data_IF_465409213762
#
_entry.id   IF_465409213762
#
_cell.length_a   1.000
_cell.length_b   1.000
_cell.length_c   1.000
_cell.angle_alpha   90.00
_cell.angle_beta   90.00
_cell.angle_gamma   90.00
#
_symmetry.space_group_name_H-M   'P 1'
#
loop_
_entity.id
_entity.type
_entity.pdbx_description
1 polymer ?
#
# COMPACT_ATOMS: atom_id res chain seq x y z
N UNK A 1 -30.38 52.33 36.65
CA UNK A 1 -30.62 51.03 37.01
C UNK A 1 -30.64 49.93 35.94
N UNK A 2 -29.97 48.94 35.38
CA UNK A 2 -29.70 47.72 36.07
C UNK A 2 -28.94 47.11 35.51
N UNK A 3 -28.08 46.35 36.12
CA UNK A 3 -26.41 45.21 35.73
C UNK A 3 -27.38 44.56 34.65
N UNK A 4 -27.01 44.33 33.62
CA UNK A 4 -26.87 42.57 32.92
C UNK A 4 -25.70 42.31 33.36
N UNK A 5 -25.25 41.35 33.72
CA UNK A 5 -24.09 40.34 34.58
C UNK A 5 -24.67 39.19 33.44
N UNK A 6 -24.50 38.99 32.34
CA UNK A 6 -24.66 37.65 31.47
C UNK A 6 -23.37 36.98 31.24
N UNK A 7 -22.57 36.46 31.87
CA UNK A 7 -22.67 34.75 31.83
C UNK A 7 -21.33 34.36 30.78
N UNK A 8 -19.97 34.04 31.55
CA UNK A 8 -19.65 33.23 30.54
C UNK A 8 -19.98 31.91 30.00
N UNK A 9 -19.46 31.78 28.61
CA UNK A 9 -20.03 30.19 28.50
C UNK A 9 -18.08 29.99 28.25
N UNK A 10 -17.60 28.66 29.06
CA UNK A 10 -15.84 28.42 28.31
C UNK A 10 -16.01 27.70 26.54
N UNK A 11 -15.25 28.67 26.18
CA UNK A 11 -15.11 28.12 24.89
C UNK A 11 -15.00 26.84 25.49
N UNK A 12 -15.43 25.18 25.00
CA UNK A 12 -14.36 24.28 24.97
C UNK A 12 -13.23 24.09 24.67
N UNK A 13 -11.91 23.99 25.04
CA UNK A 13 -10.62 23.23 25.30
C UNK A 13 -10.97 22.41 24.67
N UNK A 14 -11.50 21.91 23.71
CA UNK A 14 -11.20 20.46 22.52
C UNK A 14 -10.12 20.03 21.89
N UNK A 15 -9.48 21.21 21.63
CA UNK A 15 -8.39 20.51 20.73
C UNK A 15 -6.70 20.95 21.28
N UNK A 16 -6.61 21.36 22.42
CA UNK A 16 -5.61 20.98 22.95
C UNK A 16 -4.18 19.46 23.20
N UNK A 17 -4.85 18.98 23.25
CA UNK A 17 -4.49 17.47 23.79
C UNK A 17 -3.60 17.20 22.01
N UNK A 18 -4.59 16.94 20.95
CA UNK A 18 -4.06 16.56 19.50
C UNK A 18 -2.72 17.27 19.39
N UNK A 19 -2.73 18.47 19.54
CA UNK A 19 -2.55 19.85 18.80
C UNK A 19 -0.93 19.97 20.02
N UNK A 20 -0.88 19.45 20.93
CA UNK A 20 0.32 19.43 21.59
C UNK A 20 1.15 17.94 21.66
N UNK A 21 0.30 17.03 21.51
CA UNK A 21 1.20 15.78 20.53
C UNK A 21 1.38 15.23 19.58
N UNK A 22 1.05 16.36 18.84
CA UNK A 22 1.69 16.42 17.32
C UNK A 22 3.24 16.89 17.33
N UNK A 23 3.27 17.99 18.34
CA UNK A 23 4.52 18.77 18.23
C UNK A 23 5.98 17.63 18.52
N UNK A 24 5.54 16.66 19.51
CA UNK A 24 6.91 16.16 20.11
C UNK A 24 6.87 14.76 20.03
N UNK A 25 6.49 13.95 18.61
CA UNK A 25 6.45 12.48 18.12
C UNK A 25 7.63 12.56 17.05
N UNK A 26 9.04 11.81 17.54
CA UNK A 26 9.52 11.18 15.77
C UNK A 26 9.22 10.92 14.99
N UNK A 27 9.58 11.17 13.89
CA UNK A 27 9.25 10.47 12.89
C UNK A 27 8.98 8.94 12.98
N UNK A 28 9.40 8.30 13.27
CA UNK A 28 9.37 7.08 13.38
C UNK A 28 8.29 6.08 14.81
N UNK A 29 7.28 7.51 15.28
CA UNK A 29 6.60 7.10 16.54
C UNK A 29 5.19 7.44 14.90
N UNK A 30 5.26 7.84 14.12
CA UNK A 30 4.37 7.79 12.77
C UNK A 30 4.32 6.68 12.57
N UNK A 31 5.09 5.17 12.06
CA UNK A 31 4.42 4.09 11.84
C UNK A 31 3.91 3.70 12.56
N UNK A 32 4.32 3.50 13.74
CA UNK A 32 3.70 3.13 14.48
C UNK A 32 2.24 3.19 15.13
N UNK A 33 1.97 4.50 15.08
CA UNK A 33 0.73 5.22 15.26
C UNK A 33 -0.33 4.67 14.14
N UNK A 34 0.33 4.36 13.05
CA UNK A 34 -0.44 4.34 11.54
C UNK A 34 -1.00 2.59 11.87
N UNK A 35 0.45 2.08 12.26
CA UNK A 35 -0.27 0.35 12.21
C UNK A 35 -1.25 0.56 13.22
N UNK A 36 -1.33 1.06 14.71
CA UNK A 36 -2.17 1.06 15.82
C UNK A 36 -3.79 1.52 15.22
N UNK A 37 -3.66 2.74 14.45
CA UNK A 37 -4.85 2.83 14.14
C UNK A 37 -5.70 2.05 13.36
N UNK A 38 -4.51 1.13 12.69
CA UNK A 38 -5.30 0.18 11.07
C UNK A 38 -5.67 -0.99 11.79
N UNK A 39 -5.35 -1.36 13.05
CA UNK A 39 -5.17 -2.98 13.61
C UNK A 39 -6.46 -2.79 14.87
N UNK A 40 -7.08 -1.20 15.06
CA UNK A 40 -7.85 -0.95 16.10
C UNK A 40 -8.90 -0.76 15.00
N UNK A 41 -8.79 -0.27 13.50
CA UNK A 41 -10.23 -0.19 12.73
C UNK A 41 -10.50 -1.47 11.95
N UNK A 42 -10.00 -2.19 11.76
CA UNK A 42 -9.98 -3.63 11.34
C UNK A 42 -10.62 -4.53 12.47
N UNK A 43 -10.02 -4.17 13.84
CA UNK A 43 -10.84 -4.98 15.12
C UNK A 43 -12.61 -4.56 15.35
N UNK A 44 -12.54 -3.11 14.88
CA UNK A 44 -13.81 -2.93 15.65
C UNK A 44 -14.69 -3.10 14.31
N UNK A 45 -14.32 -3.23 13.02
CA UNK A 45 -14.99 -3.39 11.55
C UNK A 45 -15.08 -4.73 11.90
N UNK A 46 -14.04 -5.76 12.03
CA UNK A 46 -14.13 -7.27 12.23
C UNK A 46 -15.51 -7.53 13.39
N UNK A 47 -16.29 -6.96 14.43
CA UNK A 47 -17.02 -6.73 15.21
C UNK A 47 -17.85 -6.41 14.66
N UNK A 48 -18.45 -5.30 13.84
CA UNK A 48 -19.39 -4.67 13.20
C UNK A 48 -19.94 -5.63 12.05
N UNK A 49 -19.14 -5.98 11.32
CA UNK A 49 -19.52 -7.28 9.56
C UNK A 49 -19.81 -8.44 10.09
N UNK A 50 -18.53 -8.62 10.79
CA UNK A 50 -18.60 -10.68 11.24
C UNK A 50 -18.67 -10.89 12.34
N UNK A 51 -19.55 -10.13 13.60
CA UNK A 51 -19.54 -10.60 14.80
C UNK A 51 -18.28 -11.19 15.15
N UNK A 52 -17.38 -11.62 14.78
CA UNK A 52 -16.03 -12.09 15.26
C UNK A 52 -15.16 -10.93 14.81
N UNK A 53 -13.79 -10.92 16.12
CA UNK A 53 -12.56 -10.51 16.69
C UNK A 53 -11.72 -10.81 15.22
N UNK A 54 -11.15 -9.84 14.72
CA UNK A 54 -9.67 -10.30 13.96
C UNK A 54 -8.70 -10.68 14.24
N UNK A 55 -8.58 -10.07 15.67
CA UNK A 55 -7.02 -10.31 16.61
C UNK A 55 -7.07 -11.47 17.60
N UNK A 56 -8.63 -11.04 18.28
CA UNK A 56 -9.14 -11.78 19.18
C UNK A 56 -9.39 -13.27 18.85
N UNK A 57 -9.71 -13.56 17.52
CA UNK A 57 -9.95 -14.65 17.05
C UNK A 57 -9.08 -15.90 17.22
N UNK A 58 -8.22 -16.31 17.67
CA UNK A 58 -7.37 -17.34 17.44
C UNK A 58 -6.76 -18.53 16.06
N UNK A 59 -8.07 -18.71 15.68
CA UNK A 59 -8.48 -19.72 14.54
C UNK A 59 -8.13 -19.01 13.12
N UNK A 60 -8.76 -17.58 13.40
CA UNK A 60 -8.36 -16.53 12.02
C UNK A 60 -7.03 -15.89 12.25
N UNK A 61 -6.76 -15.92 12.98
CA UNK A 61 -5.28 -14.77 13.47
C UNK A 61 -4.14 -15.90 12.55
N UNK A 62 -4.33 -17.85 13.35
CA UNK A 62 -3.74 -18.76 12.77
C UNK A 62 -3.62 -18.67 11.18
N UNK A 63 -4.85 -18.82 10.66
CA UNK A 63 -5.21 -18.52 9.42
C UNK A 63 -4.49 -17.74 8.89
N UNK A 64 -4.34 -16.48 9.11
CA UNK A 64 -3.75 -15.08 8.69
C UNK A 64 -2.15 -15.36 8.64
N UNK A 65 -1.75 -15.84 9.81
CA UNK A 65 -0.18 -15.73 9.97
C UNK A 65 0.50 -17.05 9.09
N UNK A 66 -0.37 -18.29 9.09
CA UNK A 66 0.07 -19.41 8.02
C UNK A 66 0.09 -18.81 6.24
N UNK A 67 -0.93 -18.18 6.10
CA UNK A 67 -0.42 -17.28 4.49
C UNK A 67 0.54 -16.77 4.30
N UNK A 68 0.62 -15.54 5.23
CA UNK A 68 1.94 -14.50 5.73
C UNK A 68 3.09 -15.45 5.78
N UNK A 69 3.21 -16.79 6.70
CA UNK A 69 4.51 -17.02 6.81
C UNK A 69 5.11 -17.91 5.58
N UNK A 70 4.15 -18.71 4.56
CA UNK A 70 4.30 -19.03 3.16
C UNK A 70 5.70 -17.90 2.33
N UNK A 71 4.72 -16.54 3.00
CA UNK A 71 5.74 -15.50 1.67
C UNK A 71 6.73 -14.94 2.62
N UNK A 72 6.61 -15.05 3.55
CA UNK A 72 7.96 -14.84 5.02
C UNK A 72 9.49 -15.49 4.64
N UNK A 73 8.72 -17.08 4.42
CA UNK A 73 9.42 -18.13 4.06
C UNK A 73 10.19 -17.56 3.03
N UNK A 74 10.04 -17.60 1.98
CA UNK A 74 10.09 -17.10 0.47
C UNK A 74 10.91 -16.03 0.49
N UNK A 75 10.41 -14.83 1.16
CA UNK A 75 11.03 -13.56 0.91
C UNK A 75 12.47 -13.90 1.90
N UNK A 76 12.84 -14.42 2.87
CA UNK A 76 14.18 -15.20 3.27
C UNK A 76 14.56 -15.50 2.00
N UNK A 77 14.23 -16.72 1.84
CA UNK A 77 15.42 -17.16 0.65
C UNK A 77 15.78 -16.27 -0.68
N UNK A 78 15.24 -15.64 -1.13
CA UNK A 78 14.93 -14.58 -1.89
C UNK A 78 16.21 -13.67 -1.51
N UNK A 79 15.88 -13.49 -0.61
CA UNK A 79 17.34 -11.99 0.21
C UNK A 79 18.31 -12.73 -0.08
N UNK A 80 18.52 -13.89 0.29
CA UNK A 80 19.84 -14.72 0.08
C UNK A 80 20.28 -14.96 -1.67
N UNK A 81 19.50 -15.20 -2.00
CA UNK A 81 19.86 -15.05 -3.85
C UNK A 81 19.73 -13.73 -3.74
N UNK A 82 19.34 -12.61 -3.74
CA UNK A 82 19.49 -11.27 -3.87
C UNK A 82 21.23 -11.04 -3.65
N UNK A 83 21.61 -11.09 -2.41
CA UNK A 83 23.26 -10.86 -1.78
C UNK A 83 24.08 -11.93 -2.75
N UNK A 84 23.97 -13.15 -3.03
CA UNK A 84 24.34 -13.80 -3.23
C UNK A 84 24.96 -13.98 -5.39
N UNK A 85 24.02 -13.80 -6.17
CA UNK A 85 24.27 -13.67 -7.16
C UNK A 85 23.83 -12.20 -7.78
N UNK A 86 23.85 -11.70 -6.55
CA UNK A 86 24.49 -10.23 -7.15
C UNK A 86 23.32 -9.71 -8.19
N UNK A 87 22.31 -10.22 -7.97
CA UNK A 87 20.76 -10.23 -8.87
C UNK A 87 20.48 -8.26 -7.90
N UNK A 88 20.95 -7.44 -8.37
CA UNK A 88 20.72 -6.05 -8.24
C UNK A 88 19.42 -6.03 -7.85
N UNK A 89 18.43 -5.18 -7.09
CA UNK A 89 17.04 -5.03 -7.16
C UNK A 89 16.69 -3.98 -8.81
N UNK A 90 18.02 -3.35 -9.12
CA UNK A 90 18.02 -2.79 -10.62
C UNK A 90 17.32 -3.58 -11.41
N UNK A 91 17.90 -4.58 -11.56
CA UNK A 91 17.29 -5.73 -12.57
C UNK A 91 15.55 -5.62 -12.99
N UNK A 92 15.22 -5.41 -11.25
CA UNK A 92 13.33 -5.62 -11.38
C UNK A 92 12.90 -4.30 -11.31
N UNK A 93 13.56 -3.46 -11.90
CA UNK A 93 13.34 -1.71 -12.42
C UNK A 93 13.47 -1.90 -14.04
N UNK A 94 14.23 -2.90 -14.31
CA UNK A 94 14.37 -3.30 -16.03
C UNK A 94 13.34 -4.08 -16.62
N UNK A 95 13.04 -5.28 -15.45
CA UNK A 95 11.97 -5.67 -16.20
C UNK A 95 10.24 -5.55 -16.07
N UNK A 96 10.37 -4.39 -14.80
CA UNK A 96 8.97 -3.29 -14.71
C UNK A 96 8.99 -2.58 -15.20
N UNK A 97 9.96 -1.69 -16.13
CA UNK A 97 9.69 -1.09 -17.38
C UNK A 97 9.73 -2.09 -18.47
N UNK A 98 9.91 -2.73 -18.66
CA UNK A 98 9.93 -3.85 -19.83
C UNK A 98 8.55 -4.22 -19.54
N UNK A 99 7.66 -4.79 -19.14
CA UNK A 99 6.53 -4.86 -18.61
C UNK A 99 5.74 -3.94 -18.68
N UNK A 100 6.05 -2.83 -18.49
CA UNK A 100 5.01 -1.56 -18.90
C UNK A 100 5.10 -1.14 -19.86
N UNK A 101 6.36 -1.18 -20.71
CA UNK A 101 5.91 -1.04 -22.61
C UNK A 101 5.12 -1.83 -23.14
N UNK A 102 5.47 -3.13 -23.06
CA UNK A 102 4.76 -4.28 -23.77
C UNK A 102 3.22 -4.59 -23.23
N UNK A 103 3.22 -3.75 -21.95
CA UNK A 103 1.44 -3.78 -21.86
C UNK A 103 0.67 -2.59 -22.03
N UNK A 104 1.60 -1.13 -22.08
CA UNK A 104 0.88 -0.17 -22.75
C UNK A 104 0.64 -0.13 -24.39
N UNK A 105 1.63 -1.26 -25.30
CA UNK A 105 1.27 -1.48 -26.36
C UNK A 105 0.21 -2.39 -26.89
N UNK A 106 -0.06 -3.49 -25.59
CA UNK A 106 -1.05 -4.62 -25.93
C UNK A 106 -2.39 -4.22 -25.87
N UNK A 107 -2.40 -3.04 -25.38
CA UNK A 107 -4.17 -2.48 -25.32
C UNK A 107 -4.60 -3.26 -26.51
N UNK A 108 -5.99 -3.59 -26.07
CA UNK A 108 -7.38 -3.95 -27.11
C UNK A 108 -8.19 -3.01 -27.28
N UNK A 109 -9.28 -2.47 -28.32
CA UNK A 109 -10.30 -1.69 -28.21
C UNK A 109 -11.32 -2.24 -27.22
N UNK A 110 -11.27 -3.07 -26.39
CA UNK A 110 -12.34 -3.24 -25.62
C UNK A 110 -11.68 -2.62 -24.01
N UNK A 111 -10.78 -2.17 -24.47
CA UNK A 111 -10.04 -1.76 -23.22
C UNK A 111 -11.06 0.00 -22.47
N UNK A 112 -11.13 -0.16 -21.36
CA UNK A 112 -12.12 1.39 -20.93
C UNK A 112 -11.44 2.57 -20.91
N UNK A 113 -9.86 3.04 -20.87
CA UNK A 113 -9.00 3.49 -21.25
C UNK A 113 -8.04 3.38 -21.83
N UNK A 114 -7.82 3.08 -23.17
CA UNK A 114 -6.34 2.89 -23.75
C UNK A 114 -5.68 3.84 -23.60
N UNK A 115 -3.90 3.91 -23.16
CA UNK A 115 -3.00 4.67 -23.19
C UNK A 115 -3.08 5.14 -24.11
N UNK A 116 -2.83 4.41 -25.64
CA UNK A 116 -2.27 4.98 -26.42
C UNK A 116 -3.65 5.01 -27.84
N UNK A 117 -4.64 5.41 -28.07
CA UNK A 117 -5.69 5.17 -28.34
C UNK A 117 -5.76 4.90 -30.09
N UNK A 118 -4.73 5.14 -30.83
CA UNK A 118 -4.34 4.77 -32.08
C UNK A 118 -3.34 3.50 -31.92
N UNK A 119 -2.93 3.06 -31.09
CA UNK A 119 -2.30 1.63 -31.45
C UNK A 119 -2.89 0.55 -30.76
N UNK A 120 -4.35 0.40 -30.68
CA UNK A 120 -5.41 -0.73 -30.24
C UNK A 120 -4.96 -1.52 -31.28
N UNK A 121 -5.33 -3.27 -30.77
CA UNK A 121 -4.72 -4.04 -31.39
C UNK A 121 -4.10 -4.74 -32.56
N UNK A 122 -3.17 -4.60 -31.80
CA UNK A 122 -1.87 -5.19 -32.44
C UNK A 122 -1.34 -6.14 -32.35
N UNK A 123 -0.72 -6.72 -33.26
CA UNK A 123 -0.34 -8.41 -33.32
C UNK A 123 0.80 -8.63 -31.81
N UNK A 124 0.24 -9.51 -31.31
CA UNK A 124 1.45 -10.24 -29.90
C UNK A 124 2.80 -9.63 -29.60
N UNK A 125 3.40 -9.90 -31.11
CA UNK A 125 5.00 -9.46 -31.40
C UNK A 125 5.25 -8.13 -31.28
N UNK A 126 4.55 -7.51 -31.43
CA UNK A 126 4.94 -6.14 -31.43
C UNK A 126 5.21 -5.68 -29.95
N UNK A 127 4.09 -5.70 -29.05
CA UNK A 127 4.41 -5.01 -27.41
C UNK A 127 5.90 -6.19 -26.77
N UNK A 128 5.67 -7.48 -27.18
CA UNK A 128 6.79 -8.45 -27.38
C UNK A 128 8.04 -8.06 -27.20
N UNK A 129 8.35 -7.79 -28.85
CA UNK A 129 9.39 -7.29 -29.34
C UNK A 129 10.22 -5.86 -28.21
N UNK A 130 8.66 -5.06 -27.99
CA UNK A 130 9.07 -3.66 -28.05
C UNK A 130 9.52 -3.48 -26.15
N UNK A 131 8.68 -4.42 -25.34
CA UNK A 131 8.95 -4.90 -24.08
C UNK A 131 10.45 -5.50 -23.88
N UNK A 132 10.70 -6.60 -25.09
CA UNK A 132 12.23 -7.41 -24.88
C UNK A 132 13.29 -6.14 -25.45
N UNK A 133 12.91 -5.78 -26.03
CA UNK A 133 13.91 -4.25 -26.74
C UNK A 133 13.92 -3.29 -25.59
N UNK A 134 13.14 -2.72 -25.05
CA UNK A 134 13.30 -2.02 -23.92
C UNK A 134 14.01 -2.43 -22.94
N UNK A 135 14.10 -3.54 -22.77
CA UNK A 135 14.39 -4.70 -21.27
C UNK A 135 16.02 -4.21 -21.77
N UNK A 136 16.50 -5.02 -22.71
CA UNK A 136 17.98 -5.17 -23.52
C UNK A 136 18.47 -3.57 -23.61
N UNK A 137 18.01 -2.38 -23.79
CA UNK A 137 18.65 -1.25 -23.76
C UNK A 137 18.75 -0.87 -22.83
N UNK A 138 18.01 -1.00 -21.29
CA UNK A 138 18.16 -0.42 -19.70
C UNK A 138 18.89 -1.45 -19.22
N UNK A 139 19.24 -2.53 -19.19
CA UNK A 139 20.75 -3.63 -19.02
C UNK A 139 21.88 -3.20 -19.17
#
# INVERSE_FOLDING_TARGET
>A
MSNMKLTAAPASEGSSFFANLRHKMPKDTGIFVVMLVIALTFEIAGWYVRDQSFLLNTNRLVLIVLQVAIIGIIAVGVTQVIITTGIDLSSGSVIALAAVVAASLAQTSDSLSPMFPALVNLPAVIPICAGSASACCAA
#
